data_IF_706786549822
#
_entry.id   IF_706786549822
#
_cell.length_a   1.000
_cell.length_b   1.000
_cell.length_c   1.000
_cell.angle_alpha   90.00
_cell.angle_beta   90.00
_cell.angle_gamma   90.00
#
_symmetry.space_group_name_H-M   'P 1'
#
loop_
_entity.id
_entity.type
_entity.pdbx_description
1 polymer ?
#
# COMPACT_ATOMS: atom_id res chain seq x y z
N UNK A 1 -4.85 19.59 -30.71
CA UNK A 1 -4.51 19.29 -29.51
C UNK A 1 -4.33 18.12 -29.43
N UNK A 2 -3.01 17.36 -29.12
CA UNK A 2 -3.11 16.02 -28.56
C UNK A 2 -2.97 16.10 -27.22
N UNK A 3 -4.00 15.60 -26.71
CA UNK A 3 -4.07 15.48 -25.05
C UNK A 3 -2.97 14.64 -24.30
N UNK A 4 -2.29 14.65 -23.65
CA UNK A 4 -1.06 14.30 -22.88
C UNK A 4 -1.52 12.94 -22.21
N UNK A 5 -0.63 11.74 -21.82
CA UNK A 5 -1.44 10.99 -21.03
C UNK A 5 -1.49 11.12 -19.74
N UNK A 6 -1.22 11.48 -19.16
CA UNK A 6 -1.38 12.31 -17.75
C UNK A 6 -3.19 13.10 -17.69
N UNK A 7 -3.34 13.99 -18.67
CA UNK A 7 -5.18 14.49 -19.05
C UNK A 7 -5.59 13.81 -18.72
N UNK A 8 -5.46 12.52 -19.53
CA UNK A 8 -7.07 11.41 -19.40
C UNK A 8 -6.23 10.50 -18.25
N UNK A 9 -5.58 10.51 -17.68
CA UNK A 9 -5.07 9.45 -16.66
C UNK A 9 -6.54 9.37 -15.54
N UNK A 10 -7.44 8.54 -15.34
CA UNK A 10 -7.96 8.26 -14.43
C UNK A 10 -8.04 6.60 -14.02
N UNK A 11 -6.77 7.03 -12.61
CA UNK A 11 -7.04 5.59 -12.35
C UNK A 11 -8.35 4.85 -11.62
N UNK A 12 -8.45 3.60 -11.79
CA UNK A 12 -10.26 3.25 -10.77
C UNK A 12 -10.05 3.27 -9.48
N UNK A 13 -10.88 3.05 -8.51
CA UNK A 13 -10.67 3.00 -7.63
C UNK A 13 -10.62 1.82 -6.80
N UNK A 14 -9.41 1.48 -5.80
CA UNK A 14 -9.29 0.34 -5.00
C UNK A 14 -10.01 0.44 -3.75
N UNK A 15 -10.82 -0.92 -3.52
CA UNK A 15 -11.06 -1.14 -2.22
C UNK A 15 -10.61 -1.95 -1.73
N UNK A 16 -10.05 -2.22 -0.45
CA UNK A 16 -9.85 -3.31 0.75
C UNK A 16 -10.70 -3.51 1.68
N UNK A 17 -10.75 -4.95 2.57
CA UNK A 17 -11.71 -4.78 3.51
C UNK A 17 -10.27 -6.03 4.31
N UNK A 18 -10.46 -5.47 5.63
CA UNK A 18 -9.62 -6.17 7.00
C UNK A 18 -10.47 -6.01 7.90
N UNK A 19 -9.82 -7.28 8.81
CA UNK A 19 -10.10 -6.98 10.33
C UNK A 19 -9.71 -6.31 11.18
N UNK A 20 -9.80 -5.38 11.69
CA UNK A 20 -8.91 -5.00 13.15
C UNK A 20 -8.31 -5.81 14.01
N UNK A 21 -7.95 -7.01 13.54
CA UNK A 21 -7.51 -7.91 15.08
C UNK A 21 -6.07 -7.21 16.16
N UNK A 22 -6.34 -7.44 17.54
CA UNK A 22 -5.48 -7.09 18.12
C UNK A 22 -3.90 -7.04 17.66
N UNK A 23 -3.37 -7.95 16.87
CA UNK A 23 -1.98 -8.91 16.89
C UNK A 23 -1.16 -7.68 15.99
N UNK A 24 -1.31 -6.78 14.53
CA UNK A 24 -0.88 -6.03 14.33
C UNK A 24 -0.66 -4.87 15.52
N UNK A 25 -1.38 -4.33 15.82
CA UNK A 25 -1.38 -3.30 17.25
C UNK A 25 -0.42 -3.75 18.01
N UNK A 26 -0.41 -4.97 18.77
CA UNK A 26 0.44 -5.10 19.37
C UNK A 26 1.80 -5.79 19.19
N UNK A 27 2.11 -5.98 18.17
CA UNK A 27 3.51 -5.95 17.49
C UNK A 27 4.23 -4.89 17.64
N UNK A 28 3.53 -3.71 16.50
CA UNK A 28 4.10 -2.79 16.59
C UNK A 28 4.12 -2.33 17.91
N UNK A 29 3.07 -1.97 19.01
CA UNK A 29 3.74 -1.64 20.24
C UNK A 29 5.18 -2.54 21.16
N UNK A 30 5.17 -3.94 20.47
CA UNK A 30 6.34 -4.49 21.19
C UNK A 30 7.56 -3.68 20.60
N UNK A 31 7.60 -3.32 19.17
CA UNK A 31 8.89 -2.93 18.60
C UNK A 31 9.08 -1.32 19.11
N UNK A 32 8.02 -1.23 19.56
CA UNK A 32 8.36 0.39 20.40
C UNK A 32 8.74 0.75 21.67
N UNK A 33 8.35 -0.44 22.61
CA UNK A 33 8.81 -1.32 23.71
C UNK A 33 7.22 -0.33 24.80
N UNK A 34 6.25 -0.46 24.03
CA UNK A 34 5.22 0.12 24.95
C UNK A 34 4.55 -1.54 25.23
N UNK A 35 3.24 -0.86 26.40
CA UNK A 35 2.68 -2.12 26.79
C UNK A 35 1.83 -2.41 26.15
N UNK A 36 2.07 -4.14 26.22
CA UNK A 36 0.89 -4.59 24.74
C UNK A 36 -0.51 -4.97 25.49
N UNK A 37 -0.71 -5.00 26.34
CA UNK A 37 -1.80 -5.37 27.54
C UNK A 37 -3.21 -4.70 26.69
N UNK A 38 -2.76 -3.05 26.84
CA UNK A 38 -4.22 -2.22 26.20
C UNK A 38 -4.54 -2.40 24.62
N UNK A 39 -3.74 -3.33 24.20
CA UNK A 39 -4.45 -3.99 22.46
C UNK A 39 -5.06 -5.21 22.92
N UNK A 40 -6.49 -4.67 23.07
CA UNK A 40 -7.51 -5.80 22.72
C UNK A 40 -8.66 -5.70 21.85
N UNK A 41 -9.80 -6.48 21.49
CA UNK A 41 -11.20 -6.83 20.59
C UNK A 41 -11.45 -5.33 20.98
N UNK A 42 -12.17 -4.44 20.27
CA UNK A 42 -12.92 -3.45 21.11
C UNK A 42 -11.92 -2.13 21.25
N UNK A 43 -10.87 -2.42 21.65
CA UNK A 43 -9.66 -1.10 22.01
C UNK A 43 -9.70 -0.22 20.74
N UNK A 44 -9.31 0.80 21.47
CA UNK A 44 -9.20 2.19 20.43
C UNK A 44 -7.54 1.90 20.04
N UNK A 45 -7.36 2.34 18.64
CA UNK A 45 -5.66 2.03 18.06
C UNK A 45 -5.39 3.76 18.75
N UNK A 46 -3.99 4.36 19.00
CA UNK A 46 -3.08 4.86 18.84
C UNK A 46 -3.45 6.01 17.13
N UNK A 47 -3.53 7.14 17.61
CA UNK A 47 -3.38 8.28 15.92
C UNK A 47 -2.77 7.29 14.80
N UNK A 48 -2.62 6.77 13.60
CA UNK A 48 -2.38 6.64 12.81
C UNK A 48 -2.03 5.01 12.62
N UNK A 49 -2.51 4.21 13.72
CA UNK A 49 -1.72 2.93 13.77
C UNK A 49 -2.79 2.42 12.81
N UNK A 50 -3.95 2.65 12.59
CA UNK A 50 -4.92 2.74 11.51
C UNK A 50 -4.27 1.44 10.29
N UNK A 51 -2.92 2.32 9.82
CA UNK A 51 -2.39 2.03 8.71
C UNK A 51 -1.76 0.55 8.63
N UNK A 52 -1.49 0.18 10.02
CA UNK A 52 -1.52 -1.51 10.15
C UNK A 52 -2.13 -2.28 9.60
N UNK A 53 -3.39 -2.21 9.05
CA UNK A 53 -4.48 -2.54 8.35
C UNK A 53 -4.60 -2.29 7.09
N UNK A 54 -5.33 -2.93 6.72
CA UNK A 54 -5.84 -3.13 4.96
C UNK A 54 -4.76 -3.03 4.31
N UNK A 55 -3.47 -3.33 4.46
CA UNK A 55 -2.67 -3.75 3.78
C UNK A 55 -2.42 -4.46 2.38
N UNK A 56 -2.17 -4.01 1.35
CA UNK A 56 -2.21 -4.55 -0.05
C UNK A 56 -1.46 -6.16 0.41
N UNK A 57 -2.05 -6.80 -0.40
CA UNK A 57 -1.57 -8.71 -0.53
C UNK A 57 -0.88 -8.35 -1.78
N UNK A 58 0.17 -8.18 -2.19
CA UNK A 58 0.37 -8.31 -3.41
C UNK A 58 1.44 -9.49 -3.46
N UNK A 59 1.61 -10.49 -4.04
CA UNK A 59 2.65 -11.60 -4.51
C UNK A 59 3.94 -11.07 -4.65
N UNK A 60 5.32 -11.86 -3.78
CA UNK A 60 6.29 -11.32 -4.15
C UNK A 60 6.80 -10.90 -5.39
N UNK A 61 6.12 -12.28 -6.96
CA UNK A 61 6.54 -11.96 -7.80
C UNK A 61 5.55 -10.93 -8.81
N UNK A 62 5.02 -10.28 -8.35
CA UNK A 62 3.98 -8.97 -8.84
C UNK A 62 4.52 -7.69 -8.35
N UNK A 63 5.80 -7.76 -7.37
CA UNK A 63 6.61 -6.63 -6.69
C UNK A 63 7.84 -6.37 -7.63
N UNK A 64 8.14 -4.85 -7.78
CA UNK A 64 9.65 -4.55 -8.45
C UNK A 64 10.36 -4.95 -6.91
N UNK A 65 11.72 -4.78 -7.65
CA UNK A 65 13.17 -5.26 -6.54
C UNK A 65 12.82 -3.65 -5.44
N UNK A 66 12.07 -2.67 -5.48
CA UNK A 66 11.63 -1.48 -4.86
C UNK A 66 10.76 -1.93 -3.74
N UNK A 67 9.60 -3.39 -4.02
CA UNK A 67 8.81 -3.52 -3.25
C UNK A 67 7.67 -3.14 -3.35
N UNK A 68 7.24 -1.96 -4.65
CA UNK A 68 6.14 -1.66 -5.00
C UNK A 68 5.43 -2.37 -6.37
N UNK A 69 4.38 -2.81 -6.63
CA UNK A 69 3.69 -3.35 -7.55
C UNK A 69 4.05 -2.54 -9.11
N UNK A 70 4.59 -3.99 -9.58
CA UNK A 70 5.07 -3.57 -10.85
C UNK A 70 3.96 -2.72 -11.79
N UNK A 71 2.86 -3.11 -11.85
CA UNK A 71 1.79 -1.88 -12.66
C UNK A 71 1.04 -1.06 -11.64
N UNK A 72 1.59 -0.75 -10.83
CA UNK A 72 1.36 0.91 -10.32
C UNK A 72 0.13 1.18 -10.89
N UNK A 73 -0.87 1.26 -9.61
CA UNK A 73 -2.25 1.34 -10.08
C UNK A 73 -2.55 3.08 -10.06
N UNK A 74 -2.40 3.76 -9.12
CA UNK A 74 -2.40 5.49 -9.07
C UNK A 74 -1.48 5.69 -9.66
N UNK A 75 -0.23 5.78 -10.15
CA UNK A 75 0.73 6.37 -11.17
C UNK A 75 0.12 6.80 -12.46
N UNK A 76 0.37 8.21 -12.84
CA UNK A 76 -0.27 7.84 -14.11
C UNK A 76 0.77 7.09 -15.00
N UNK A 77 0.74 7.15 -16.75
CA UNK A 77 1.83 6.74 -17.63
C UNK A 77 2.61 7.39 -17.66
N UNK A 78 3.70 7.29 -16.41
CA UNK A 78 5.09 7.85 -17.11
C UNK A 78 5.58 7.66 -18.02
N UNK A 79 5.07 8.32 -19.18
CA UNK A 79 6.02 8.18 -21.01
C UNK A 79 7.35 6.84 -20.34
N UNK A 80 7.61 5.96 -20.87
CA UNK A 80 8.75 5.04 -20.66
C UNK A 80 9.94 5.60 -21.33
N UNK A 81 10.15 6.59 -20.67
CA UNK A 81 11.77 7.34 -20.93
C UNK A 81 12.33 6.45 -21.81
N UNK A 82 12.48 5.66 -22.45
CA UNK A 82 14.20 4.96 -23.54
C UNK A 82 14.47 3.42 -22.78
N UNK A 83 14.03 2.91 -23.19
CA UNK A 83 14.22 1.43 -23.19
C UNK A 83 13.56 0.66 -24.23
N UNK A 84 13.15 0.88 -25.15
CA UNK A 84 12.91 -0.20 -26.59
C UNK A 84 14.02 0.05 -27.33
N UNK A 85 15.56 -0.89 -26.70
CA UNK A 85 16.14 -1.31 -27.40
C UNK A 85 15.85 -2.64 -28.46
N UNK A 86 15.86 -2.24 -29.88
CA UNK A 86 15.29 -3.33 -30.66
C UNK A 86 16.23 -4.37 -30.47
N UNK A 87 15.18 -5.19 -31.12
CA UNK A 87 15.30 -6.87 -31.08
C UNK A 87 14.47 -6.88 -32.39
#
# INVERSE_FOLDING_TARGET
MQYTDIQIWQPGILRNTDYLNPGPAKLLAATLDKDIKIFKEGGVLPELWHWLYFLPVDRQSDLSADGHPIKGHFLPPVGAGLLRKKL
#
